data_IF_478550295088
#
_entry.id   IF_478550295088
#
_cell.length_a   1.000
_cell.length_b   1.000
_cell.length_c   1.000
_cell.angle_alpha   90.00
_cell.angle_beta   90.00
_cell.angle_gamma   90.00
#
_symmetry.space_group_name_H-M   'P 1'
#
loop_
_entity.id
_entity.type
_entity.pdbx_description
1 polymer ?
#
# COMPACT_ATOMS: atom_id res chain seq x y z
N UNK A 1 7.45 -19.61 17.69
CA UNK A 1 7.72 -18.69 18.21
C UNK A 1 7.09 -17.81 19.13
N UNK A 2 7.02 -17.80 20.38
CA UNK A 2 5.62 -17.38 21.07
C UNK A 2 5.41 -15.87 21.32
N UNK A 3 4.30 -15.56 20.47
CA UNK A 3 3.98 -14.30 20.28
C UNK A 3 4.08 -12.67 21.29
N UNK A 4 4.17 -13.61 22.50
CA UNK A 4 4.80 -12.65 23.71
C UNK A 4 5.25 -11.51 23.32
N UNK A 5 6.09 -11.18 22.27
CA UNK A 5 6.80 -10.31 21.85
C UNK A 5 6.99 -9.06 20.94
N UNK A 6 7.07 -8.70 21.06
CA UNK A 6 6.45 -7.30 20.22
C UNK A 6 7.83 -7.41 18.57
N UNK A 7 7.74 -7.25 17.50
CA UNK A 7 8.28 -7.48 16.52
C UNK A 7 9.17 -6.61 16.42
N UNK A 8 8.75 -5.55 16.52
CA UNK A 8 9.62 -4.08 16.81
C UNK A 8 10.85 -4.14 17.35
N UNK A 9 10.20 -3.55 18.80
CA UNK A 9 10.91 -3.48 20.06
C UNK A 9 11.42 -4.88 20.62
N UNK A 10 11.28 -5.78 20.57
CA UNK A 10 11.73 -6.99 21.13
C UNK A 10 11.47 -6.98 22.80
N UNK A 11 10.09 -5.77 23.57
CA UNK A 11 9.13 -5.83 24.38
C UNK A 11 7.91 -7.13 24.70
N UNK A 12 8.30 -7.44 25.48
CA UNK A 12 7.03 -8.50 26.18
C UNK A 12 5.77 -7.28 26.12
N UNK A 13 4.30 -8.02 25.33
CA UNK A 13 3.44 -7.53 24.94
C UNK A 13 2.64 -7.62 26.25
N UNK A 14 2.44 -6.61 27.23
CA UNK A 14 1.49 -6.27 28.71
C UNK A 14 0.27 -6.22 27.55
N UNK A 15 -0.59 -7.30 27.49
CA UNK A 15 -1.94 -7.16 27.61
C UNK A 15 -3.03 -6.59 28.40
N UNK A 16 -3.83 -5.52 28.60
CA UNK A 16 -4.58 -5.38 29.66
C UNK A 16 -5.19 -6.43 30.19
N UNK A 17 -5.33 -6.84 30.89
CA UNK A 17 -5.92 -7.76 31.63
C UNK A 17 -7.74 -8.11 31.57
N UNK A 18 -7.89 -8.32 30.45
CA UNK A 18 -9.89 -8.24 30.68
C UNK A 18 -10.18 -9.79 30.57
N UNK A 19 -11.57 -10.04 31.20
CA UNK A 19 -12.23 -10.90 31.11
C UNK A 19 -12.08 -11.93 30.09
N UNK A 20 -11.67 -11.06 28.74
CA UNK A 20 -12.09 -11.91 27.90
C UNK A 20 -10.82 -12.33 27.30
N UNK A 21 -9.45 -11.69 27.70
CA UNK A 21 -7.94 -12.01 27.50
C UNK A 21 -7.74 -13.28 28.30
N UNK A 22 -8.22 -13.78 29.16
CA UNK A 22 -8.62 -14.89 30.22
C UNK A 22 -9.11 -15.71 29.16
N UNK A 23 -10.40 -15.67 28.52
CA UNK A 23 -10.83 -17.07 27.60
C UNK A 23 -10.10 -17.15 26.30
N UNK A 24 -9.13 -16.27 25.70
CA UNK A 24 -8.41 -16.38 24.77
C UNK A 24 -7.46 -15.40 24.22
N UNK A 25 -6.09 -15.52 25.58
CA UNK A 25 -5.36 -15.15 25.57
C UNK A 25 -4.91 -14.10 23.64
N UNK A 26 -4.38 -13.42 23.52
CA UNK A 26 -4.10 -12.52 22.25
C UNK A 26 -2.58 -13.11 21.56
N UNK A 27 -2.65 -14.36 21.35
CA UNK A 27 -1.26 -14.93 20.59
C UNK A 27 -0.80 -14.18 19.42
N UNK A 28 -1.63 -13.62 19.30
CA UNK A 28 -1.39 -12.32 17.70
C UNK A 28 0.02 -12.27 17.55
N UNK A 29 0.84 -12.59 16.54
CA UNK A 29 2.21 -12.08 16.15
C UNK A 29 1.66 -10.32 15.61
N UNK A 30 2.77 -9.38 16.36
CA UNK A 30 2.91 -7.98 15.97
C UNK A 30 3.23 -7.20 16.68
N UNK A 31 2.86 -5.76 16.25
CA UNK A 31 3.76 -4.88 17.44
C UNK A 31 3.18 -4.70 18.89
N UNK A 32 3.76 -4.24 19.98
CA UNK A 32 2.61 -4.18 21.14
C UNK A 32 2.20 -2.80 21.28
N UNK A 33 1.38 -2.53 22.16
CA UNK A 33 0.37 -1.12 22.15
C UNK A 33 1.41 0.27 22.01
N UNK A 34 2.81 0.35 22.85
CA UNK A 34 3.75 1.49 22.51
C UNK A 34 3.85 1.72 21.14
N UNK A 35 4.29 0.39 20.31
CA UNK A 35 4.92 0.81 19.17
C UNK A 35 3.76 0.94 18.11
N UNK A 36 2.23 0.35 18.53
CA UNK A 36 1.47 0.89 17.92
C UNK A 36 0.90 2.17 17.69
N UNK A 37 1.10 2.76 18.91
CA UNK A 37 0.62 4.21 19.52
C UNK A 37 1.30 5.22 18.50
N UNK A 38 2.53 4.97 18.24
CA UNK A 38 3.84 5.66 17.91
C UNK A 38 3.40 5.68 15.98
N UNK A 39 2.75 4.57 15.35
CA UNK A 39 2.27 4.84 14.00
C UNK A 39 1.53 5.25 14.06
N UNK A 40 1.19 7.27 13.15
CA UNK A 40 -0.07 7.75 12.79
C UNK A 40 -0.46 7.54 11.95
N UNK A 41 -2.03 6.90 12.54
CA UNK A 41 -2.77 6.42 11.53
C UNK A 41 -3.13 7.14 10.98
N UNK A 42 -4.10 7.25 9.29
CA UNK A 42 -4.60 8.41 8.82
C UNK A 42 -5.80 8.22 8.84
N UNK A 43 -7.29 9.15 9.01
CA UNK A 43 -8.40 8.83 9.35
C UNK A 43 -8.71 8.96 7.55
N UNK A 44 -9.50 8.22 7.46
CA UNK A 44 -10.05 8.20 6.01
C UNK A 44 -10.86 9.07 5.55
N UNK A 45 -11.81 10.03 6.60
CA UNK A 45 -12.48 10.91 6.82
C UNK A 45 -12.29 12.69 6.46
N UNK A 46 -10.12 12.73 6.71
CA UNK A 46 -9.67 13.64 6.65
C UNK A 46 -8.40 13.40 6.09
N UNK A 47 -8.91 12.30 4.74
CA UNK A 47 -7.54 12.06 3.54
C UNK A 47 -7.76 12.31 2.10
N UNK A 48 -6.70 12.62 1.43
CA UNK A 48 -6.93 12.98 0.47
C UNK A 48 -8.15 12.28 -0.26
N UNK A 49 -8.92 12.67 -1.09
CA UNK A 49 -9.75 11.26 -2.01
C UNK A 49 -9.14 10.65 -3.06
N UNK A 50 -7.69 11.27 -3.25
CA UNK A 50 -7.02 10.65 -4.91
C UNK A 50 -5.96 9.99 -4.09
N UNK A 51 -4.99 10.11 -3.37
CA UNK A 51 -3.66 9.68 -2.83
C UNK A 51 -3.63 9.57 -1.13
N UNK A 52 -5.15 9.31 -0.98
CA UNK A 52 -4.94 9.06 0.93
C UNK A 52 -3.61 9.87 1.68
N UNK A 53 -3.37 11.09 1.46
CA UNK A 53 -2.87 11.74 2.41
C UNK A 53 -3.35 12.73 3.44
N UNK A 54 -3.10 13.04 4.73
CA UNK A 54 -3.51 13.21 5.37
C UNK A 54 -3.69 14.64 5.29
N UNK A 55 -4.98 14.92 5.32
CA UNK A 55 -5.15 16.36 4.73
C UNK A 55 -4.79 17.61 6.07
N UNK A 56 -5.08 17.05 7.45
CA UNK A 56 -4.20 17.69 8.34
C UNK A 56 -3.03 18.18 8.92
N UNK A 57 -2.17 17.25 7.80
CA UNK A 57 -0.57 17.67 7.25
C UNK A 57 -0.67 18.82 6.79
N UNK A 58 -1.41 19.37 5.69
CA UNK A 58 -1.27 20.15 4.87
C UNK A 58 -1.80 21.92 5.50
N UNK A 59 -1.08 22.38 5.23
CA UNK A 59 -1.68 23.84 4.96
C UNK A 59 -3.26 24.35 4.22
N UNK A 60 -4.17 24.40 4.67
CA UNK A 60 -5.36 24.59 4.15
C UNK A 60 -5.66 25.64 2.72
N UNK A 61 -4.81 25.66 2.30
CA UNK A 61 -4.09 26.82 1.18
C UNK A 61 -3.61 25.79 0.23
N UNK A 62 -3.45 24.43 0.83
CA UNK A 62 -2.76 23.16 -0.34
C UNK A 62 -3.71 22.48 -0.38
N UNK A 63 -5.02 22.23 0.12
CA UNK A 63 -6.26 21.14 0.33
C UNK A 63 -7.47 22.55 -0.41
N UNK A 64 -8.22 21.43 -1.48
CA UNK A 64 -9.22 21.89 -2.24
C UNK A 64 -10.04 20.76 -2.40
N UNK A 65 -11.47 20.69 -2.02
CA UNK A 65 -12.70 19.80 -1.55
C UNK A 65 -12.25 18.33 -1.45
N UNK A 66 -11.32 18.35 -0.34
CA UNK A 66 -10.86 17.38 0.32
C UNK A 66 -9.57 16.72 -0.81
N UNK A 67 -8.87 17.40 -1.73
CA UNK A 67 -7.94 16.87 -2.75
C UNK A 67 -6.65 17.84 -2.17
N UNK A 68 -5.59 17.27 -2.10
CA UNK A 68 -4.61 18.06 -1.68
C UNK A 68 -3.47 18.64 -2.87
N UNK A 69 -3.13 19.65 -2.95
CA UNK A 69 -2.87 20.57 -4.47
C UNK A 69 -1.97 19.32 -5.05
N UNK A 70 -1.13 18.07 -4.68
CA UNK A 70 -0.37 17.51 -5.53
C UNK A 70 -1.40 16.86 -6.88
N UNK A 71 -2.30 16.11 -5.94
CA UNK A 71 -3.48 15.09 -6.59
C UNK A 71 -4.21 16.25 -7.56
N UNK A 72 -4.20 17.81 -7.43
CA UNK A 72 -4.70 18.83 -8.58
C UNK A 72 -4.11 18.76 -9.54
N UNK A 73 -2.52 19.21 -9.17
CA UNK A 73 -1.81 19.08 -10.34
C UNK A 73 -1.27 18.17 -11.53
N UNK A 74 -1.53 17.01 -10.87
CA UNK A 74 -2.07 15.35 -11.26
C UNK A 74 -2.82 15.34 -12.78
N UNK A 75 -3.88 15.63 -11.87
CA UNK A 75 -5.42 15.54 -12.28
C UNK A 75 -4.99 16.86 -13.85
N UNK A 76 -4.65 18.09 -13.61
CA UNK A 76 -4.31 18.76 -14.61
C UNK A 76 -3.58 18.46 -16.18
N UNK A 77 -2.52 17.40 -15.83
CA UNK A 77 -1.15 16.81 -16.27
C UNK A 77 -2.16 15.97 -17.42
N UNK A 78 -3.03 15.73 -17.40
CA UNK A 78 -3.77 14.50 -17.85
C UNK A 78 -3.52 13.14 -17.94
N UNK A 79 -2.50 13.05 -16.89
CA UNK A 79 -1.52 11.38 -16.74
C UNK A 79 -2.28 10.63 -15.73
N UNK A 80 -3.32 11.01 -15.48
CA UNK A 80 -4.28 10.24 -14.43
C UNK A 80 -4.78 8.83 -15.18
N UNK A 81 -4.78 8.49 -16.59
CA UNK A 81 -5.28 7.57 -17.09
C UNK A 81 -6.13 6.57 -16.54
N UNK A 82 -6.51 5.45 -16.61
CA UNK A 82 -7.35 4.39 -15.44
C UNK A 82 -6.62 4.35 -14.06
N UNK A 83 -6.08 4.93 -13.71
CA UNK A 83 -5.46 4.49 -12.09
C UNK A 83 -6.73 5.86 -11.34
N UNK A 84 -7.19 5.38 -10.56
CA UNK A 84 -8.15 5.84 -9.51
C UNK A 84 -7.78 6.51 -8.72
N UNK A 85 -7.65 5.68 -7.66
CA UNK A 85 -7.01 6.78 -6.28
C UNK A 85 -5.94 5.28 -5.38
N UNK A 86 -5.29 6.34 -4.52
CA UNK A 86 -4.41 5.27 -3.74
C UNK A 86 -5.04 5.66 -2.67
N UNK A 87 -5.27 3.96 -1.53
CA UNK A 87 -5.63 4.36 -0.20
C UNK A 87 -4.19 4.05 0.00
N UNK A 88 -4.00 4.59 1.95
CA UNK A 88 -3.10 4.76 2.39
C UNK A 88 -3.45 4.55 4.08
N UNK A 89 -2.75 3.99 4.89
CA UNK A 89 -2.97 3.44 6.25
C UNK A 89 -2.62 4.68 7.12
N UNK A 90 -0.77 4.98 7.19
CA UNK A 90 -0.27 5.55 7.97
C UNK A 90 0.26 6.21 7.12
N UNK A 91 0.50 7.99 8.16
CA UNK A 91 1.26 9.15 7.92
C UNK A 91 3.07 8.72 7.86
N UNK A 92 4.01 9.28 7.11
CA UNK A 92 5.35 9.03 7.21
C UNK A 92 5.82 9.91 8.77
N UNK A 93 6.11 9.15 9.06
CA UNK A 93 6.65 9.74 10.70
C UNK A 93 8.34 8.87 11.02
N UNK A 94 8.76 9.32 12.11
CA UNK A 94 10.10 9.57 12.50
C UNK A 94 10.27 7.76 12.84
N UNK A 95 8.92 7.22 13.58
CA UNK A 95 8.67 5.50 13.92
C UNK A 95 8.82 4.72 12.79
N UNK A 96 7.55 4.86 12.19
CA UNK A 96 7.59 3.71 10.80
C UNK A 96 8.98 4.24 9.82
N UNK A 97 9.86 5.33 9.52
CA UNK A 97 10.75 5.32 8.65
C UNK A 97 12.23 3.69 9.78
N UNK A 98 11.85 4.03 11.04
CA UNK A 98 12.69 2.89 11.45
C UNK A 98 12.18 1.74 11.26
N UNK A 99 10.77 1.27 11.50
CA UNK A 99 10.35 0.09 11.06
C UNK A 99 10.52 0.06 9.81
N UNK A 100 10.61 0.25 8.79
CA UNK A 100 10.18 0.26 7.06
C UNK A 100 11.67 0.33 6.77
N UNK A 101 12.71 0.86 7.69
CA UNK A 101 14.38 0.56 7.40
C UNK A 101 14.89 -0.96 7.90
N UNK A 102 14.09 -1.69 9.49
CA UNK A 102 14.58 -2.85 9.22
C UNK A 102 13.98 -3.87 8.71
N UNK A 103 12.84 -3.37 7.70
CA UNK A 103 12.07 -4.36 7.33
C UNK A 103 12.38 -4.28 5.84
N UNK A 104 13.60 -2.93 5.22
CA UNK A 104 14.37 -3.29 3.89
C UNK A 104 15.25 -4.09 4.09
N UNK A 105 16.33 -3.40 5.03
CA UNK A 105 17.39 -3.68 4.97
C UNK A 105 17.88 -4.60 6.05
N UNK A 106 16.98 -5.20 6.93
CA UNK A 106 17.75 -5.78 7.85
C UNK A 106 17.49 -7.24 7.34
N UNK A 107 16.47 -7.14 6.48
CA UNK A 107 15.31 -8.33 5.75
C UNK A 107 14.96 -9.19 6.84
N UNK A 108 14.20 -8.07 7.34
CA UNK A 108 13.26 -8.92 8.65
C UNK A 108 11.81 -8.82 8.16
N UNK A 109 11.55 -10.15 7.22
CA UNK A 109 9.96 -10.23 6.94
C UNK A 109 9.43 -10.18 7.26
N UNK A 110 9.31 -11.11 8.71
CA UNK A 110 8.11 -10.73 9.61
C UNK A 110 7.46 -9.63 10.21
N UNK A 111 8.36 -8.53 9.81
CA UNK A 111 7.85 -7.26 10.23
C UNK A 111 6.65 -7.19 9.55
N UNK A 112 6.17 -7.69 8.32
CA UNK A 112 4.83 -7.60 7.25
C UNK A 112 3.89 -8.17 8.51
N UNK A 113 3.83 -8.86 9.24
CA UNK A 113 2.98 -9.69 10.31
C UNK A 113 2.08 -8.73 11.29
N UNK A 114 3.27 -7.67 11.53
CA UNK A 114 2.91 -6.50 12.67
C UNK A 114 1.88 -5.46 11.76
N UNK A 115 1.81 -5.48 10.52
CA UNK A 115 0.80 -4.76 9.63
C UNK A 115 -0.79 -5.57 9.39
N UNK A 116 -0.13 -7.02 9.52
CA UNK A 116 -1.14 -7.85 8.67
C UNK A 116 -2.74 -7.48 9.47
N UNK A 117 -3.39 -6.57 10.65
CA UNK A 117 -4.63 -6.76 11.53
C UNK A 117 -4.75 -5.42 10.60
N UNK A 118 -3.96 -4.27 10.55
CA UNK A 118 -3.71 -2.74 9.60
C UNK A 118 -4.80 -2.56 8.17
N UNK A 119 -3.78 -3.67 7.34
CA UNK A 119 -4.29 -3.93 6.11
C UNK A 119 -5.04 -5.08 5.86
N UNK A 120 -5.57 -6.05 6.47
CA UNK A 120 -7.04 -6.29 6.39
C UNK A 120 -8.38 -5.43 6.80
N UNK A 121 -7.95 -4.52 7.45
CA UNK A 121 -8.76 -3.33 7.76
C UNK A 121 -9.18 -2.59 6.68
N UNK A 122 -8.36 -2.37 6.64
CA UNK A 122 -7.90 -1.12 5.11
C UNK A 122 -8.59 -2.05 3.70
N UNK A 123 -8.27 -3.14 3.52
CA UNK A 123 -9.03 -3.98 2.26
C UNK A 123 -10.20 -4.24 2.51
N UNK A 124 -10.71 -4.59 4.19
CA UNK A 124 -12.12 -4.98 3.91
C UNK A 124 -12.68 -3.49 3.89
N UNK A 125 -12.98 -2.03 4.07
CA UNK A 125 -13.31 -0.70 4.18
C UNK A 125 -13.60 -1.01 2.66
N UNK A 126 -12.62 -1.20 1.60
CA UNK A 126 -12.43 -0.57 0.16
C UNK A 126 -13.12 -1.36 -0.02
N UNK A 127 -13.69 -2.91 0.12
CA UNK A 127 -14.88 -3.67 -0.63
C UNK A 127 -16.17 -3.48 0.06
N UNK A 128 -15.89 -2.77 0.93
CA UNK A 128 -17.48 -2.59 1.95
C UNK A 128 -17.87 -1.40 1.78
N UNK A 129 -17.41 -0.10 1.38
CA UNK A 129 -17.69 0.78 0.32
C UNK A 129 -19.20 0.75 -0.09
N UNK A 130 -19.44 -0.43 -0.18
CA UNK A 130 -20.76 -0.59 -1.68
C UNK A 130 -21.53 -1.63 -0.72
N UNK A 131 -21.18 -2.43 0.08
CA UNK A 131 -22.06 -3.90 0.97
C UNK A 131 -22.95 -2.93 1.53
N UNK A 132 -23.39 -1.65 2.22
CA UNK A 132 -24.38 -1.29 3.27
C UNK A 132 -25.41 -1.86 2.12
N UNK A 133 -25.86 -1.76 1.03
CA UNK A 133 -27.02 -2.36 0.19
C UNK A 133 -26.85 -3.74 -0.33
N UNK A 134 -26.05 -4.94 -0.04
CA UNK A 134 -25.34 -6.04 -0.57
C UNK A 134 -26.01 -7.61 0.52
N UNK A 135 -27.22 -7.59 1.28
CA UNK A 135 -27.11 -8.11 2.18
C UNK A 135 -27.82 -9.61 1.45
N UNK A 136 -27.63 -10.04 0.11
CA UNK A 136 -28.10 -10.75 -1.07
C UNK A 136 -27.38 -11.31 -1.86
N UNK A 137 -26.66 -11.92 -1.80
CA UNK A 137 -25.70 -12.77 -2.50
C UNK A 137 -24.22 -13.03 -2.19
N UNK A 138 -23.94 -14.30 -1.69
CA UNK A 138 -22.92 -14.95 -1.71
C UNK A 138 -22.17 -14.71 -3.25
N UNK A 139 -21.21 -14.03 -3.60
CA UNK A 139 -20.46 -14.16 -4.69
C UNK A 139 -19.52 -13.73 -3.90
N UNK A 140 -18.66 -14.58 -3.61
CA UNK A 140 -17.15 -14.36 -3.42
C UNK A 140 -15.86 -13.71 -4.34
N UNK A 141 -16.24 -12.66 -4.67
CA UNK A 141 -15.42 -11.62 -5.58
C UNK A 141 -15.48 -10.33 -4.67
N UNK A 142 -14.07 -9.81 -3.93
CA UNK A 142 -13.85 -8.85 -3.46
C UNK A 142 -14.09 -8.11 -4.78
N UNK A 143 -13.84 -6.57 -4.49
CA UNK A 143 -13.91 -5.58 -5.86
C UNK A 143 -12.99 -5.48 -6.44
N UNK A 144 -12.18 -5.81 -6.01
CA UNK A 144 -10.55 -5.75 -7.00
C UNK A 144 -10.41 -7.79 -7.33
N UNK A 145 -10.40 -7.90 -8.79
CA UNK A 145 -10.11 -9.15 -9.33
C UNK A 145 -8.91 -9.88 -9.25
N UNK A 146 -8.10 -8.87 -8.91
CA UNK A 146 -6.65 -9.14 -8.58
C UNK A 146 -5.68 -7.92 -8.03
N UNK A 147 -5.29 -8.49 -7.18
CA UNK A 147 -4.52 -7.80 -6.26
C UNK A 147 -3.03 -7.80 -7.08
N UNK A 148 -2.00 -6.68 -6.85
CA UNK A 148 -0.75 -6.75 -8.28
C UNK A 148 0.33 -6.15 -7.33
N UNK A 149 1.36 -6.89 -6.35
CA UNK A 149 2.47 -5.91 -5.95
C UNK A 149 3.17 -5.43 -6.93
N UNK A 150 3.74 -3.95 -6.46
CA UNK A 150 4.59 -3.45 -7.22
C UNK A 150 5.68 -4.09 -6.81
N UNK A 151 6.90 -4.48 -8.51
CA UNK A 151 7.78 -5.05 -8.43
C UNK A 151 8.89 -4.45 -8.08
N UNK A 152 10.25 -5.17 -7.74
CA UNK A 152 11.68 -4.09 -7.18
C UNK A 152 12.22 -4.77 -8.55
N UNK A 153 13.24 -3.54 -8.77
CA UNK A 153 14.28 -4.00 -10.08
C UNK A 153 14.99 -5.87 -9.66
N UNK A 154 15.88 -6.33 -9.96
CA UNK A 154 16.62 -7.12 -9.99
C UNK A 154 17.75 -7.13 -8.84
N UNK A 155 18.13 -6.21 -8.71
CA UNK A 155 19.02 -5.62 -7.96
C UNK A 155 18.41 -4.90 -6.46
N UNK A 156 17.70 -4.93 -6.24
CA UNK A 156 16.98 -4.31 -5.02
C UNK A 156 16.12 -6.04 -4.88
N UNK A 157 15.75 -6.31 -4.99
CA UNK A 157 15.58 -7.82 -4.92
C UNK A 157 16.65 -8.50 -4.51
N UNK A 158 17.97 -8.50 -5.14
CA UNK A 158 18.93 -9.38 -4.33
C UNK A 158 19.34 -8.31 -3.31
N UNK A 159 19.47 -7.60 -3.35
CA UNK A 159 20.05 -6.64 -2.30
C UNK A 159 19.15 -6.64 -0.50
N UNK A 160 17.87 -6.92 -1.13
CA UNK A 160 16.62 -7.02 0.27
C UNK A 160 16.42 -8.51 0.27
N UNK A 161 17.00 -9.49 -0.49
CA UNK A 161 15.85 -11.24 -0.61
C UNK A 161 14.75 -10.89 -0.69
N UNK A 162 13.60 -9.75 -0.48
CA UNK A 162 12.42 -9.86 -0.89
C UNK A 162 11.36 -9.25 -1.74
N UNK A 163 10.65 -8.97 -1.88
CA UNK A 163 9.68 -7.72 -2.25
C UNK A 163 8.94 -7.43 -1.38
N UNK A 164 9.20 -6.56 -0.25
CA UNK A 164 8.13 -5.77 0.47
C UNK A 164 6.44 -5.86 -0.21
N UNK A 165 6.58 -5.30 -1.42
CA UNK A 165 5.52 -5.04 -1.81
C UNK A 165 4.45 -6.11 -2.02
N UNK A 166 4.91 -7.38 -2.18
CA UNK A 166 4.38 -8.68 -2.29
C UNK A 166 3.97 -9.72 -0.64
N UNK A 167 4.80 -8.99 0.05
CA UNK A 167 4.94 -9.81 1.40
C UNK A 167 3.69 -9.11 2.13
N UNK A 168 3.52 -7.41 1.74
CA UNK A 168 2.41 -7.22 2.33
C UNK A 168 0.89 -7.22 1.55
N UNK A 169 1.09 -7.38 0.20
CA UNK A 169 -0.50 -7.74 -0.32
C UNK A 169 -0.43 -9.56 0.20
N UNK A 170 0.53 -10.22 0.79
CA UNK A 170 -0.06 -11.53 1.06
C UNK A 170 -0.83 -11.36 2.25
N UNK A 171 -0.79 -10.71 2.96
CA UNK A 171 -0.84 -9.67 4.29
C UNK A 171 -2.66 -9.77 4.51
N UNK A 172 -3.03 -9.43 2.67
CA UNK A 172 -4.33 -9.04 2.71
C UNK A 172 -5.54 -9.98 3.14
N UNK A 173 -4.82 -11.20 2.67
CA UNK A 173 -5.73 -12.64 2.67
C UNK A 173 -6.58 -12.91 1.75
N UNK A 174 -5.83 -12.55 0.16
CA UNK A 174 -6.50 -12.56 -1.13
C UNK A 174 -5.01 -13.10 -1.68
N UNK A 175 -5.58 -13.48 -3.37
CA UNK A 175 -4.70 -14.70 -4.01
C UNK A 175 -4.10 -13.50 -4.86
N UNK A 176 -2.74 -13.21 -5.26
CA UNK A 176 -2.07 -12.36 -5.77
C UNK A 176 -1.66 -12.91 -6.58
N UNK A 177 -1.38 -11.60 -7.87
CA UNK A 177 -0.92 -11.32 -9.26
C UNK A 177 0.42 -11.04 -9.40
N UNK A 178 1.06 -12.17 -9.96
CA UNK A 178 2.83 -11.61 -10.01
C UNK A 178 2.72 -11.07 -11.53
N UNK A 179 1.93 -9.87 -12.07
CA UNK A 179 1.70 -9.19 -13.23
C UNK A 179 2.74 -7.92 -14.07
N UNK A 180 3.42 -7.39 -13.13
CA UNK A 180 4.60 -6.62 -13.54
C UNK A 180 5.88 -6.67 -13.45
N UNK A 181 7.08 -6.64 -14.27
CA UNK A 181 8.41 -6.81 -13.95
C UNK A 181 8.41 -4.97 -13.63
N UNK A 182 10.08 -4.77 -13.29
CA UNK A 182 10.42 -3.47 -13.55
C UNK A 182 12.04 -3.59 -13.81
N UNK A 183 12.22 -2.75 -15.19
CA UNK A 183 13.53 -2.56 -15.87
C UNK A 183 14.63 -2.05 -14.77
N UNK A 184 15.73 -2.41 -14.96
CA UNK A 184 17.04 -2.20 -14.19
C UNK A 184 16.79 -0.60 -14.03
N UNK A 185 16.86 0.56 -14.44
CA UNK A 185 16.65 2.11 -14.65
C UNK A 185 16.52 2.94 -13.02
N UNK A 186 16.70 2.08 -11.98
CA UNK A 186 16.28 2.12 -10.63
C UNK A 186 18.16 3.40 -10.56
N UNK A 187 18.82 3.50 -10.77
CA UNK A 187 20.11 4.54 -10.53
C UNK A 187 20.17 5.46 -11.05
N UNK A 188 19.20 5.87 -12.08
CA UNK A 188 18.47 7.46 -12.28
C UNK A 188 17.42 7.59 -11.30
N UNK A 189 16.67 7.04 -10.50
CA UNK A 189 15.55 7.08 -10.12
C UNK A 189 15.60 7.98 -8.48
N UNK A 190 16.66 6.94 -7.50
CA UNK A 190 16.58 7.84 -6.45
C UNK A 190 17.40 8.81 -6.27
N UNK A 191 18.16 9.49 -7.57
CA UNK A 191 18.90 10.68 -7.45
C UNK A 191 18.24 11.81 -8.32
N UNK A 192 17.03 11.67 -8.32
CA UNK A 192 16.13 12.69 -9.24
C UNK A 192 15.55 12.96 -8.44
N UNK A 193 15.57 14.61 -8.52
CA UNK A 193 14.42 15.82 -8.04
C UNK A 193 12.50 14.97 -7.92
N UNK A 194 12.10 15.80 -7.07
CA UNK A 194 10.56 15.84 -7.17
C UNK A 194 9.62 16.02 -8.74
N UNK A 195 10.52 17.17 -9.20
CA UNK A 195 10.17 17.69 -10.79
C UNK A 195 10.43 16.67 -12.07
N UNK A 196 11.99 15.83 -11.71
CA UNK A 196 12.33 14.83 -12.84
C UNK A 196 11.46 13.57 -12.56
N UNK A 197 11.42 13.52 -11.34
CA UNK A 197 10.33 12.12 -10.97
C UNK A 197 8.80 12.10 -11.83
N UNK A 198 8.55 13.44 -12.12
CA UNK A 198 7.08 13.65 -12.47
C UNK A 198 7.08 13.64 -14.16
N UNK A 199 8.47 13.83 -14.64
CA UNK A 199 8.94 14.17 -15.98
C UNK A 199 8.85 12.93 -16.90
N UNK A 200 9.41 11.65 -15.81
CA UNK A 200 9.34 10.45 -17.01
C UNK A 200 8.53 10.09 -18.16
N UNK A 201 9.03 10.15 -19.36
CA UNK A 201 8.98 9.62 -20.18
C UNK A 201 8.48 7.86 -20.74
N UNK A 202 8.93 7.31 -20.09
CA UNK A 202 9.11 5.86 -19.97
C UNK A 202 8.88 5.39 -18.66
N UNK A 203 7.99 4.48 -18.96
CA UNK A 203 7.62 3.26 -17.53
C UNK A 203 8.90 2.39 -17.70
N UNK A 204 9.37 2.15 -16.35
CA UNK A 204 10.13 1.15 -16.03
C UNK A 204 9.77 0.08 -15.82
N UNK A 205 8.15 -0.01 -15.76
CA UNK A 205 7.07 -1.41 -15.62
C UNK A 205 6.77 -1.74 -17.10
N UNK A 206 6.61 -3.20 -16.92
CA UNK A 206 5.85 -3.96 -17.83
C UNK A 206 5.25 -4.80 -17.80
N UNK A 207 3.82 -4.96 -18.29
CA UNK A 207 3.23 -5.90 -18.06
C UNK A 207 3.35 -7.37 -18.91
N UNK A 208 3.63 -8.75 -17.98
CA UNK A 208 3.98 -9.89 -18.24
C UNK A 208 3.13 -10.52 -19.37
N UNK A 209 3.08 -10.78 -20.43
CA UNK A 209 2.26 -11.19 -21.54
C UNK A 209 1.73 -12.28 -21.37
N UNK A 210 2.16 -13.15 -20.65
CA UNK A 210 0.79 -14.40 -19.92
C UNK A 210 -0.03 -13.86 -18.62
N UNK A 211 -0.30 -12.41 -18.30
CA UNK A 211 -0.64 -12.14 -17.21
C UNK A 211 -2.04 -10.96 -18.11
N UNK A 212 -1.50 -10.74 -19.50
CA UNK A 212 -2.74 -10.33 -20.02
C UNK A 212 -4.35 -9.97 -19.81
N UNK A 213 -4.29 -11.84 -19.84
CA UNK A 213 -5.61 -11.85 -19.47
C UNK A 213 -6.35 -11.92 -17.98
N UNK A 214 -5.58 -12.27 -17.25
CA UNK A 214 -5.73 -11.48 -15.73
C UNK A 214 -5.89 -9.96 -15.48
N UNK A 215 -5.64 -9.13 -16.30
CA UNK A 215 -6.03 -8.05 -16.19
C UNK A 215 -7.09 -7.13 -16.90
N UNK A 216 -7.19 -7.88 -18.07
CA UNK A 216 -7.93 -7.69 -19.14
C UNK A 216 -9.54 -7.37 -18.64
N UNK A 217 -10.15 -6.44 -18.63
CA UNK A 217 -11.84 -5.62 -17.95
C UNK A 217 -11.73 -6.24 -16.79
N UNK A 218 -10.86 -6.31 -15.97
CA UNK A 218 -10.74 -6.32 -14.53
C UNK A 218 -10.11 -5.10 -13.46
N UNK A 219 -10.88 -4.99 -12.01
CA UNK A 219 -10.47 -4.03 -11.25
C UNK A 219 -8.80 -4.44 -10.54
N UNK A 220 -7.84 -3.67 -10.99
CA UNK A 220 -6.80 -4.25 -10.05
C UNK A 220 -6.28 -3.66 -9.31
N UNK A 221 -6.41 -3.94 -8.18
CA UNK A 221 -5.71 -3.33 -6.94
C UNK A 221 -3.73 -3.31 -6.62
N UNK A 222 -2.73 -2.50 -7.23
CA UNK A 222 -1.75 -2.05 -7.38
C UNK A 222 -1.31 -2.18 -4.91
N UNK A 223 -0.63 -2.81 -4.50
CA UNK A 223 0.14 -2.97 -3.85
C UNK A 223 1.58 -2.27 -3.23
N UNK A 224 2.18 -1.90 -2.84
CA UNK A 224 3.47 -0.98 -2.83
C UNK A 224 3.18 -0.82 -0.79
N UNK A 225 4.72 -0.22 -0.74
CA UNK A 225 5.14 0.12 0.31
C UNK A 225 4.78 1.65 0.87
N UNK A 226 5.13 2.55 0.16
CA UNK A 226 5.47 3.87 0.05
C UNK A 226 4.61 4.69 -1.36
N UNK A 227 3.85 5.37 -0.48
CA UNK A 227 3.07 6.80 -1.76
C UNK A 227 3.84 7.87 -1.09
N UNK A 228 4.44 8.69 -2.46
CA UNK A 228 5.39 10.24 -2.05
C UNK A 228 4.35 11.02 -3.51
N UNK A 229 4.48 10.96 -4.18
CA UNK A 229 4.73 11.24 -6.07
C UNK A 229 3.43 11.01 -6.30
N UNK A 230 3.55 9.58 -5.95
CA UNK A 230 2.49 8.58 -6.62
C UNK A 230 2.61 8.46 -7.91
N UNK A 231 4.46 8.69 -8.46
CA UNK A 231 4.73 8.64 -9.59
C UNK A 231 5.11 6.79 -10.36
N UNK A 232 5.07 6.09 -9.05
CA UNK A 232 5.35 4.56 -9.44
C UNK A 232 3.95 3.92 -9.59
N UNK A 233 3.28 4.27 -9.12
CA UNK A 233 1.58 3.61 -9.14
C UNK A 233 1.00 4.43 -10.53
N UNK A 234 1.43 5.62 -10.84
CA UNK A 234 0.69 6.13 -12.37
C UNK A 234 1.75 5.03 -13.59
N UNK A 235 3.02 4.99 -13.40
CA UNK A 235 3.95 4.61 -14.22
C UNK A 235 3.25 2.79 -14.26
N UNK A 236 3.28 2.12 -13.00
CA UNK A 236 2.96 0.84 -13.03
C UNK A 236 1.28 0.72 -13.81
N UNK A 237 0.41 1.79 -13.54
CA UNK A 237 -1.01 1.65 -13.98
C UNK A 237 -0.79 2.09 -15.35
N UNK A 238 0.59 2.76 -15.90
CA UNK A 238 0.31 2.97 -17.32
C UNK A 238 0.99 1.61 -18.25
N UNK A 239 1.30 0.80 -17.52
CA UNK A 239 1.65 -0.40 -18.28
C UNK A 239 0.67 -1.37 -18.21
N UNK A 240 -0.02 -1.27 -17.34
CA UNK A 240 -1.22 -2.53 -17.06
C UNK A 240 -2.79 -1.61 -18.16
N UNK A 241 -2.56 -0.33 -18.39
CA UNK A 241 -3.92 0.19 -19.08
C UNK A 241 -3.53 -0.60 -20.81
N UNK A 242 -2.62 -0.84 -21.13
CA UNK A 242 -2.21 -1.26 -22.69
C UNK A 242 -3.13 -2.81 -22.54
N UNK A 243 -3.79 -3.41 -21.50
CA UNK A 243 -4.89 -4.55 -21.84
C UNK A 243 -6.21 -4.08 -20.93
N UNK A 244 -6.17 -2.86 -21.14
CA UNK A 244 -7.68 -2.38 -21.00
C UNK A 244 -8.42 -3.25 -19.49
N UNK A 245 -7.87 -3.04 -18.67
CA UNK A 245 -8.73 -2.49 -16.89
C UNK A 245 -9.46 -2.48 -17.22
N UNK A 246 -10.38 -2.53 -16.57
CA UNK A 246 -11.96 -1.83 -16.09
C UNK A 246 -11.55 -0.37 -15.11
N UNK A 247 -10.82 -0.21 -13.88
CA UNK A 247 -10.08 0.27 -12.63
C UNK A 247 -8.91 0.09 -12.65
N UNK A 248 -7.94 1.04 -11.94
CA UNK A 248 -6.88 0.39 -11.15
C UNK A 248 -6.48 1.43 -10.44
N UNK A 249 -6.76 0.77 -8.87
CA UNK A 249 -6.87 1.46 -7.89
C UNK A 249 -4.73 1.22 -7.19
N UNK A 250 -4.73 1.82 -5.82
CA UNK A 250 -3.72 1.45 -5.14
C UNK A 250 -3.96 1.28 -3.42
N UNK A 251 -3.37 0.30 -2.57
CA UNK A 251 -3.05 0.38 -1.49
C UNK A 251 -1.74 0.66 -1.03
N UNK A 252 -1.18 1.36 -0.13
CA UNK A 252 -0.04 1.58 0.42
C UNK A 252 -0.09 2.13 1.68
N UNK A 253 0.75 1.21 2.23
CA UNK A 253 1.16 1.09 3.91
C UNK A 253 1.73 2.63 4.65
N UNK A 254 2.36 3.29 3.62
CA UNK A 254 2.61 5.20 3.71
C UNK A 254 2.21 5.69 2.91
N UNK A 255 1.77 6.96 3.31
CA UNK A 255 2.23 8.29 2.76
C UNK A 255 3.06 8.90 3.10
N UNK A 256 3.91 9.52 2.52
CA UNK A 256 4.80 10.33 2.52
C UNK A 256 4.97 12.28 1.61
#
# INVERSE_FOLDING_TARGET
MSGSHCLFCRAEKREPLTFLSLLSPDTSTGFCLSCQEQLERIDPLYSCRLCGRDLHSLEPAFVHDQICHDCIRWKQSGRNGLYGRNYAIYSYNGFIKEVMTMFKFRGDAILADGFEKELKKAYSRIIDHRLRFRFLNLRSGGEYEAIVPIPLSRERLVERGFNQAELLARKLGQPIVDALIREKNEQKQSKKNRRERLLMRETPFHLKNDQVRIVTGKKILLVDDLYTTGATMRLAATAITAAHPKQIDSLTLIHG
#
